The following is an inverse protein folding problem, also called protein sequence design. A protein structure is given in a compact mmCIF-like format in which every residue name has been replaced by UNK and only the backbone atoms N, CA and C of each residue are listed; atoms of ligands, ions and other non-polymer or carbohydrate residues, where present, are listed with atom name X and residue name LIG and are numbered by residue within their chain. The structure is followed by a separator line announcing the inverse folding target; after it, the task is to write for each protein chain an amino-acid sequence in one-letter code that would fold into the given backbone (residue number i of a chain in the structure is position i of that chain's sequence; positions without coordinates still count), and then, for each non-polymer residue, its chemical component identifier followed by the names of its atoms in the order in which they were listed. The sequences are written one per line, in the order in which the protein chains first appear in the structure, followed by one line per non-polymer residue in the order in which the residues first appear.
data_IF_066199902759
#
_entry.id   IF_066199902759
#
_cell.length_a   1.000
_cell.length_b   1.000
_cell.length_c   1.000
_cell.angle_alpha   90.00
_cell.angle_beta   90.00
_cell.angle_gamma   90.00
#
_symmetry.space_group_name_H-M   'P 1'
#
loop_
_entity.id
_entity.type
_entity.pdbx_description
1 polymer ?
#
# COMPACT_ATOMS: atom_id res chain seq x y z
N UNK A 1 -9.26 19.53 6.54
CA UNK A 1 -8.41 18.45 7.37
C UNK A 1 -8.45 17.07 6.33
N UNK A 2 -7.58 16.06 6.36
CA UNK A 2 -7.36 14.55 5.16
C UNK A 2 -7.53 13.47 6.81
N UNK A 3 -8.71 12.97 6.50
CA UNK A 3 -9.03 11.57 7.25
C UNK A 3 -8.11 10.24 6.64
N UNK A 4 -7.34 9.64 7.16
CA UNK A 4 -6.93 8.09 7.05
C UNK A 4 -7.13 7.43 7.14
N UNK A 5 -7.86 6.28 7.01
CA UNK A 5 -8.37 5.30 7.74
C UNK A 5 -7.12 3.72 7.66
N UNK A 6 -6.95 3.23 8.82
CA UNK A 6 -5.99 2.82 8.52
C UNK A 6 -4.67 3.13 9.09
N UNK A 7 -4.40 4.16 9.60
CA UNK A 7 -3.75 5.26 9.38
C UNK A 7 -2.66 5.08 10.34
N UNK A 8 -2.35 4.10 11.21
CA UNK A 8 -1.47 3.71 11.77
C UNK A 8 -0.85 2.05 11.39
N UNK A 9 -1.83 1.51 10.74
CA UNK A 9 -0.95 0.37 9.60
C UNK A 9 0.21 1.26 8.58
N UNK A 10 1.35 0.39 7.87
CA UNK A 10 2.52 0.65 7.39
C UNK A 10 2.46 1.73 6.22
N UNK A 11 1.24 1.23 5.22
CA UNK A 11 1.06 2.15 4.20
C UNK A 11 0.53 3.66 4.40
N UNK A 12 -0.40 3.52 5.31
CA UNK A 12 -1.12 4.38 6.26
C UNK A 12 -0.59 5.28 7.18
N UNK A 13 0.46 5.18 7.57
CA UNK A 13 1.31 6.07 8.77
C UNK A 13 2.52 6.85 7.18
N UNK A 14 3.32 6.13 6.44
CA UNK A 14 3.61 6.68 5.61
C UNK A 14 3.01 7.33 4.67
N UNK A 15 1.31 7.39 4.22
CA UNK A 15 1.04 8.24 3.86
C UNK A 15 0.38 9.07 4.80
N UNK A 16 -0.06 9.51 5.75
CA UNK A 16 -0.07 10.42 7.10
C UNK A 16 0.96 11.32 7.11
N UNK A 17 2.16 10.76 7.25
CA UNK A 17 3.50 11.37 7.34
C UNK A 17 3.61 12.52 6.22
N UNK A 18 4.11 11.94 4.79
CA UNK A 18 3.93 12.66 3.41
C UNK A 18 2.59 13.59 3.53
N UNK A 19 1.13 13.77 3.94
CA UNK A 19 0.27 14.65 4.15
C UNK A 19 1.28 15.50 4.87
N UNK A 20 1.53 15.24 6.35
CA UNK A 20 1.82 16.26 7.21
C UNK A 20 2.99 17.11 6.27
N UNK A 21 3.87 16.05 5.54
CA UNK A 21 5.36 16.92 5.47
C UNK A 21 4.56 17.85 3.96
N UNK A 22 3.40 17.67 3.02
CA UNK A 22 2.84 18.80 2.47
C UNK A 22 2.19 20.09 3.24
N UNK A 23 2.19 20.32 4.38
CA UNK A 23 1.44 20.95 4.98
C UNK A 23 -0.09 21.12 5.48
N UNK A 24 -0.53 19.11 5.08
CA UNK A 24 -1.76 19.25 5.30
C UNK A 24 -2.03 18.35 7.13
N UNK A 25 -3.27 19.23 7.64
CA UNK A 25 -3.80 18.32 8.95
C UNK A 25 -4.43 17.36 8.81
N UNK A 26 -3.84 16.30 9.35
CA UNK A 26 -4.29 14.99 9.12
C UNK A 26 -4.95 14.49 10.30
N UNK A 27 -5.80 13.58 10.63
CA UNK A 27 -6.14 12.79 11.36
C UNK A 27 -6.15 11.07 10.81
N UNK A 28 -5.69 10.40 11.61
CA UNK A 28 -5.12 9.18 11.44
C UNK A 28 -6.37 8.25 12.07
N UNK A 29 -7.20 7.11 11.97
CA UNK A 29 -8.10 6.51 12.79
C UNK A 29 -7.12 5.26 13.11
N UNK A 30 -7.55 4.02 14.33
CA UNK A 30 -7.34 3.24 14.36
C UNK A 30 -7.96 2.57 15.38
N UNK A 31 -7.80 1.07 15.18
CA UNK A 31 -9.04 0.37 15.66
C UNK A 31 -7.74 -0.62 16.55
N UNK A 32 -7.16 -1.84 15.64
CA UNK A 32 -6.28 -2.56 16.67
C UNK A 32 -5.18 -2.02 17.03
N UNK A 33 -4.12 -1.40 16.27
CA UNK A 33 -3.09 -0.86 16.14
C UNK A 33 -3.04 1.16 17.20
N UNK A 34 -2.61 0.57 18.52
CA UNK A 34 -2.71 2.43 18.87
C UNK A 34 -1.45 2.48 19.12
N UNK A 35 -0.25 2.05 18.75
CA UNK A 35 1.18 2.45 19.10
C UNK A 35 1.35 3.59 17.87
N UNK A 36 1.45 4.77 18.01
CA UNK A 36 1.30 5.98 17.11
C UNK A 36 3.20 6.15 16.89
N UNK A 37 3.54 5.32 15.69
CA UNK A 37 5.48 5.68 14.98
C UNK A 37 5.89 7.15 15.27
N UNK A 38 6.97 7.08 15.76
CA UNK A 38 7.72 8.62 16.32
C UNK A 38 7.31 9.37 15.28
N UNK A 39 7.70 9.16 14.19
CA UNK A 39 7.91 9.97 12.95
C UNK A 39 6.44 10.46 12.33
N UNK A 40 5.48 10.19 13.21
CA UNK A 40 3.89 10.91 13.28
C UNK A 40 3.31 11.61 14.75
N UNK A 41 4.46 11.17 16.00
CA UNK A 41 4.41 11.71 16.99
C UNK A 41 4.01 13.29 17.28
N UNK A 42 2.66 14.05 17.51
CA UNK A 42 2.81 14.88 17.25
C UNK A 42 2.60 16.00 15.68
N UNK A 43 2.17 14.94 15.12
CA UNK A 43 1.93 15.55 13.78
C UNK A 43 0.59 15.30 13.33
N UNK A 44 0.34 14.41 14.24
CA UNK A 44 -1.24 13.54 13.50
C UNK A 44 -2.26 13.78 14.34
N UNK A 45 -3.49 14.13 14.28
CA UNK A 45 -4.34 13.69 15.21
C UNK A 45 -4.95 12.37 15.27
N UNK A 46 -5.20 11.75 16.55
CA UNK A 46 -5.28 9.76 16.46
C UNK A 46 -6.96 9.52 16.92
N UNK A 47 -7.54 8.93 16.14
CA UNK A 47 -9.12 8.76 16.55
C UNK A 47 -9.15 7.19 16.65
N UNK A 48 -9.80 6.53 17.96
CA UNK A 48 -10.67 5.13 17.90
C UNK A 48 -11.66 5.43 17.16
N UNK A 49 -11.24 4.32 15.96
CA UNK A 49 -12.49 4.11 15.07
C UNK A 49 -12.41 2.26 14.40
N UNK A 50 -13.87 1.56 14.91
CA UNK A 50 -13.65 0.07 13.43
C UNK A 50 -14.27 0.88 12.59
N UNK A 51 -14.27 0.57 11.81
CA UNK A 51 -14.82 0.92 10.13
C UNK A 51 -16.16 0.46 10.16
N UNK A 52 -16.49 -0.60 10.95
CA UNK A 52 -17.51 -1.46 10.44
C UNK A 52 -18.71 -1.00 11.45
N UNK A 53 -17.93 0.01 12.93
CA UNK A 53 -19.10 0.99 13.37
C UNK A 53 -19.46 2.13 12.76
N UNK A 54 -20.45 2.32 11.81
CA UNK A 54 -21.34 3.47 10.92
C UNK A 54 -21.21 4.77 11.51
N UNK A 55 -22.01 4.22 12.84
CA UNK A 55 -22.41 5.72 13.61
C UNK A 55 -20.68 6.56 13.89
N UNK A 56 -20.17 5.75 14.80
CA UNK A 56 -18.99 6.03 14.89
C UNK A 56 -18.18 6.53 14.12
N UNK A 57 -18.01 6.54 12.61
CA UNK A 57 -17.24 6.99 11.53
C UNK A 57 -18.37 8.13 11.40
N UNK A 58 -19.51 8.53 11.13
CA UNK A 58 -20.09 9.76 10.74
C UNK A 58 -19.65 10.54 12.21
N UNK A 59 -20.07 10.63 13.11
CA UNK A 59 -19.56 11.25 14.23
C UNK A 59 -18.17 11.74 14.49
N UNK A 60 -17.06 11.75 13.23
CA UNK A 60 -15.92 12.04 13.22
C UNK A 60 -16.03 13.31 12.71
N UNK A 61 -17.26 13.93 12.13
CA UNK A 61 -17.57 14.64 11.53
C UNK A 61 -17.72 16.19 12.60
N UNK A 62 -18.31 15.54 14.17
CA UNK A 62 -18.89 16.82 14.95
C UNK A 62 -17.40 17.31 15.53
N UNK A 63 -16.02 16.31 15.25
CA UNK A 63 -15.13 16.86 15.58
C UNK A 63 -14.22 17.10 14.74
N UNK A 64 -13.92 17.10 13.59
CA UNK A 64 -12.93 17.50 12.22
C UNK A 64 -14.19 18.03 11.26
N UNK A 65 -13.09 18.94 10.52
CA UNK A 65 -13.56 19.45 9.08
C UNK A 65 -13.21 18.62 8.13
N UNK A 66 -13.53 17.35 7.72
CA UNK A 66 -12.89 16.32 6.55
C UNK A 66 -13.36 16.77 5.28
N UNK A 67 -11.94 17.03 4.45
CA UNK A 67 -12.32 17.69 3.12
C UNK A 67 -11.64 16.77 2.14
N UNK A 68 -11.10 15.30 2.30
CA UNK A 68 -10.36 14.49 2.22
C UNK A 68 -10.52 12.97 2.95
N UNK A 69 -10.73 11.76 2.15
CA UNK A 69 -10.26 10.26 3.02
C UNK A 69 -9.53 10.00 2.37
N UNK A 70 -8.73 8.93 2.38
CA UNK A 70 -7.49 7.96 2.24
C UNK A 70 -8.10 6.99 2.80
N UNK A 71 -9.07 6.23 2.37
CA UNK A 71 -9.34 4.77 3.04
C UNK A 71 -8.24 3.55 2.68
N UNK A 72 -7.21 3.19 3.39
CA UNK A 72 -6.50 2.09 3.76
C UNK A 72 -6.76 1.08 4.61
N UNK A 73 -7.83 0.87 5.33
CA UNK A 73 -8.11 0.28 6.56
C UNK A 73 -8.61 -1.38 5.88
N UNK A 74 -7.88 -2.30 6.18
CA UNK A 74 -7.86 -3.66 6.06
C UNK A 74 -7.07 -4.42 6.41
N UNK A 75 -8.07 -5.83 6.35
CA UNK A 75 -7.72 -7.02 7.47
C UNK A 75 -6.27 -8.20 6.31
N UNK A 76 -6.02 -8.96 7.02
CA UNK A 76 -5.99 -9.82 6.47
C UNK A 76 -7.09 -11.05 6.40
N UNK A 77 -7.02 -11.89 5.67
CA UNK A 77 -8.26 -12.94 5.85
C UNK A 77 -7.59 -14.35 6.81
N UNK A 78 -8.59 -14.51 7.34
CA UNK A 78 -8.34 -15.77 8.49
C UNK A 78 -9.00 -16.85 8.15
N UNK A 79 -9.47 -17.77 8.48
CA UNK A 79 -9.88 -18.85 8.71
C UNK A 79 -11.45 -18.62 8.34
N UNK A 80 -11.96 -17.62 8.43
CA UNK A 80 -13.50 -17.30 7.77
C UNK A 80 -13.36 -16.14 6.70
N UNK A 81 -13.36 -16.78 5.58
CA UNK A 81 -13.35 -16.18 4.59
C UNK A 81 -14.73 -15.59 4.34
N UNK A 82 -16.13 -15.62 4.57
CA UNK A 82 -17.27 -15.16 4.48
C UNK A 82 -17.34 -13.93 5.48
N UNK A 83 -17.02 -14.23 6.59
CA UNK A 83 -16.66 -12.52 7.79
C UNK A 83 -15.53 -11.75 7.26
N UNK A 84 -14.48 -12.24 6.39
CA UNK A 84 -13.27 -11.16 6.13
C UNK A 84 -14.33 -10.47 4.88
N UNK A 85 -15.04 -10.69 3.85
CA UNK A 85 -15.52 -10.12 3.43
C UNK A 85 -16.46 -9.14 3.65
N UNK A 86 -17.61 -9.83 4.95
CA UNK A 86 -18.68 -8.97 5.16
C UNK A 86 -17.73 -7.51 6.13
N UNK A 87 -16.74 -7.78 6.60
CA UNK A 87 -16.11 -6.92 7.06
C UNK A 87 -15.35 -6.00 6.34
N UNK A 88 -14.86 -6.44 5.52
CA UNK A 88 -14.15 -5.40 4.84
C UNK A 88 -15.22 -4.69 3.88
N UNK A 89 -16.10 -5.51 3.41
CA UNK A 89 -17.25 -4.51 2.39
C UNK A 89 -18.31 -3.73 3.08
N UNK A 90 -18.22 -3.66 4.50
CA UNK A 90 -18.80 -3.07 5.72
C UNK A 90 -18.27 -1.67 6.19
N UNK A 91 -16.92 -2.09 5.93
CA UNK A 91 -15.74 -0.80 6.22
C UNK A 91 -15.36 -0.05 5.01
N UNK A 92 -15.77 -0.89 3.95
CA UNK A 92 -15.68 0.28 2.67
C UNK A 92 -17.19 0.95 2.19
N UNK A 93 -18.56 0.23 2.36
CA UNK A 93 -19.33 0.87 2.34
C UNK A 93 -19.69 2.41 3.18
N UNK A 94 -19.57 2.04 4.59
CA UNK A 94 -19.19 3.17 5.74
C UNK A 94 -18.74 4.08 5.15
N UNK A 95 -17.32 3.51 4.71
CA UNK A 95 -16.08 5.29 4.39
C UNK A 95 -17.06 5.70 3.07
N UNK A 96 -17.99 4.70 2.13
CA UNK A 96 -18.19 5.88 1.04
C UNK A 96 -19.36 6.76 1.30
N UNK A 97 -20.10 6.09 2.22
CA UNK A 97 -21.61 7.07 2.68
C UNK A 97 -20.88 7.99 4.01
N UNK A 98 -20.10 7.54 4.79
CA UNK A 98 -19.33 9.23 5.26
C UNK A 98 -18.88 10.07 4.25
N UNK A 99 -17.85 9.60 2.70
CA UNK A 99 -17.74 11.04 2.20
C UNK A 99 -19.26 11.26 1.22
N UNK A 100 -19.77 10.56 1.21
CA UNK A 100 -20.82 11.42 0.63
C UNK A 100 -21.81 12.51 1.23
N UNK A 101 -22.17 11.50 2.91
CA UNK A 101 -22.45 13.02 3.92
C UNK A 101 -21.67 14.12 4.25
N UNK A 102 -20.71 13.60 4.27
CA UNK A 102 -19.59 15.07 4.69
C UNK A 102 -19.39 15.74 3.19
N UNK A 103 -19.38 15.39 1.91
CA UNK A 103 -19.48 16.12 0.61
C UNK A 103 -18.04 16.17 0.96
N UNK A 104 -16.86 15.21 0.73
CA UNK A 104 -15.68 15.23 0.71
C UNK A 104 -15.09 15.69 -1.20
N UNK A 105 -14.08 16.58 -0.84
CA UNK A 105 -13.83 16.63 -2.19
C UNK A 105 -13.30 15.10 -3.08
N UNK A 106 -12.39 14.71 -2.36
CA UNK A 106 -12.05 13.18 -2.46
C UNK A 106 -11.55 12.20 -1.91
N UNK A 107 -11.99 10.96 -2.60
CA UNK A 107 -12.14 9.19 -1.95
C UNK A 107 -10.94 8.81 -2.40
N UNK A 108 -9.78 8.35 -1.87
CA UNK A 108 -8.72 7.64 -2.07
C UNK A 108 -9.29 6.28 -1.54
N UNK A 109 -8.69 5.16 -2.13
CA UNK A 109 -9.28 4.08 -1.32
C UNK A 109 -7.90 2.98 -2.11
N UNK A 110 -7.45 2.44 -0.83
CA UNK A 110 -6.38 0.83 -1.40
C UNK A 110 -7.41 -0.39 -2.54
N UNK A 111 -6.99 -0.31 -3.59
CA UNK A 111 -6.48 -1.44 -4.90
C UNK A 111 -5.73 -2.00 -4.60
N UNK A 112 -5.09 -2.80 -5.43
CA UNK A 112 -4.10 -3.65 -5.25
C UNK A 112 -3.89 -4.15 -6.18
N UNK A 113 -2.42 -4.17 -6.88
CA UNK A 113 -1.64 -5.09 -8.05
C UNK A 113 -2.38 -6.16 -8.29
N UNK A 114 -3.19 -6.96 -7.21
CA UNK A 114 -3.40 -8.31 -7.37
C UNK A 114 -4.59 -8.49 -8.07
N UNK A 115 -5.06 -6.88 -8.64
CA UNK A 115 -6.44 -7.07 -9.65
C UNK A 115 -5.92 -6.98 -11.15
N UNK A 116 -4.34 -7.64 -11.32
CA UNK A 116 -3.92 -7.73 -12.38
C UNK A 116 -3.66 -9.22 -12.29
N UNK A 117 -3.57 -10.11 -11.65
CA UNK A 117 -3.61 -11.54 -11.49
C UNK A 117 -4.65 -12.37 -12.84
N UNK A 118 -3.96 -13.24 -13.40
CA UNK A 118 -4.09 -13.82 -14.52
C UNK A 118 -3.71 -12.97 -15.55
N UNK A 119 -3.31 -12.21 -15.65
CA UNK A 119 -2.73 -11.02 -16.83
C UNK A 119 -1.36 -11.45 -17.49
N UNK A 120 -0.87 -11.97 -18.59
CA UNK A 120 0.09 -12.38 -19.24
C UNK A 120 1.40 -11.64 -19.44
N UNK A 121 0.80 -9.94 -19.66
CA UNK A 121 1.25 -8.99 -19.66
C UNK A 121 2.85 -8.89 -18.81
N UNK A 122 3.36 -8.51 -18.66
CA UNK A 122 5.04 -7.94 -17.83
C UNK A 122 4.73 -6.15 -17.47
N UNK A 123 3.93 -5.76 -18.32
CA UNK A 123 3.86 -4.24 -18.06
C UNK A 123 2.12 -3.96 -17.97
N UNK A 124 2.11 -3.97 -16.83
CA UNK A 124 0.80 -3.56 -16.18
C UNK A 124 0.24 -2.17 -16.33
N UNK A 125 -0.80 -1.77 -16.77
CA UNK A 125 -1.34 -0.59 -17.03
C UNK A 125 -2.69 -0.35 -16.55
N UNK A 126 -3.22 1.04 -16.53
CA UNK A 126 -4.66 1.06 -15.62
C UNK A 126 -5.69 0.37 -16.58
N UNK A 127 -5.53 0.57 -18.02
CA UNK A 127 -6.64 0.26 -18.66
C UNK A 127 -6.41 -0.95 -19.31
N UNK A 128 -5.74 -1.96 -18.95
CA UNK A 128 -5.90 -3.37 -18.69
C UNK A 128 -7.44 -3.89 -18.29
N UNK A 129 -7.72 -4.69 -18.81
CA UNK A 129 -9.22 -5.64 -18.51
C UNK A 129 -8.96 -6.55 -17.12
N UNK A 130 -9.78 -6.71 -16.20
CA UNK A 130 -8.90 -7.44 -15.05
C UNK A 130 -9.92 -8.58 -15.00
N UNK A 131 -8.85 -9.80 -15.20
CA UNK A 131 -9.92 -11.09 -14.99
C UNK A 131 -10.72 -11.36 -13.74
N UNK A 132 -12.34 -11.90 -14.46
CA UNK A 132 -12.50 -12.41 -12.87
C UNK A 132 -12.84 -14.13 -12.41
N UNK A 133 -11.86 -14.78 -13.05
CA UNK A 133 -12.33 -15.86 -13.16
C UNK A 133 -10.67 -16.03 -12.23
N UNK A 134 -10.57 -17.76 -12.01
CA UNK A 134 -9.95 -18.06 -11.49
C UNK A 134 -8.96 -17.00 -10.24
N UNK A 135 -9.25 -16.81 -9.54
CA UNK A 135 -8.48 -15.28 -8.80
C UNK A 135 -7.49 -16.06 -7.50
N UNK A 136 -6.63 -16.29 -7.40
CA UNK A 136 -5.64 -16.90 -6.57
C UNK A 136 -5.49 -16.86 -5.37
N UNK A 137 -6.43 -15.51 -4.44
CA UNK A 137 -6.50 -14.85 -3.54
C UNK A 137 -7.69 -14.39 -2.90
N UNK A 138 -8.48 -14.81 -1.84
CA UNK A 138 -9.77 -13.57 -1.33
C UNK A 138 -9.56 -12.35 -1.31
N UNK A 139 -8.23 -11.73 -1.36
CA UNK A 139 -8.00 -10.35 -1.42
C UNK A 139 -7.99 -9.74 -2.55
N UNK A 140 -7.46 -10.10 -3.44
CA UNK A 140 -7.60 -10.40 -5.08
C UNK A 140 -8.87 -9.80 -5.39
N UNK A 141 -10.00 -10.90 -4.79
CA UNK A 141 -11.71 -10.92 -5.15
C UNK A 141 -11.91 -9.38 -4.75
N UNK A 142 -12.02 -9.38 -3.46
CA UNK A 142 -11.87 -8.32 -2.98
C UNK A 142 -11.62 -6.83 -3.57
N UNK A 143 -10.54 -6.58 -4.00
CA UNK A 143 -9.92 -5.72 -4.37
C UNK A 143 -10.35 -5.43 -5.70
N UNK A 144 -10.85 -6.26 -6.66
CA UNK A 144 -11.50 -5.77 -7.70
C UNK A 144 -13.15 -5.53 -7.66
N UNK A 145 -13.87 -6.07 -6.16
CA UNK A 145 -14.77 -5.11 -5.69
C UNK A 145 -15.35 -4.03 -5.74
N UNK A 146 -13.69 -3.34 -5.29
CA UNK A 146 -13.69 -2.14 -4.40
C UNK A 146 -13.69 -1.11 -5.29
N UNK A 147 -12.95 -1.43 -6.76
CA UNK A 147 -12.82 -0.30 -7.91
C UNK A 147 -14.20 -0.28 -8.36
N UNK A 148 -15.14 -0.97 -8.91
CA UNK A 148 -16.94 -0.84 -9.17
C UNK A 148 -17.34 0.01 -8.10
N UNK A 149 -17.33 -0.62 -6.67
CA UNK A 149 -18.64 -0.44 -5.95
C UNK A 149 -17.75 1.19 -5.44
N UNK A 150 -16.60 1.40 -5.49
CA UNK A 150 -16.34 2.59 -5.21
C UNK A 150 -16.62 3.89 -6.50
N UNK A 151 -16.24 3.62 -7.28
CA UNK A 151 -16.52 4.65 -9.09
C UNK A 151 -17.94 4.87 -9.16
N UNK A 152 -18.88 3.89 -8.49
CA UNK A 152 -19.99 3.74 -9.00
C UNK A 152 -20.94 4.36 -7.58
N UNK A 153 -20.67 4.24 -6.47
CA UNK A 153 -21.02 4.71 -5.29
C UNK A 153 -20.81 6.24 -5.21
N UNK A 154 -19.66 6.44 -5.73
CA UNK A 154 -19.41 7.93 -5.65
C UNK A 154 -19.89 8.57 -7.23
N UNK A 155 -20.26 8.05 -8.11
CA UNK A 155 -20.88 8.47 -9.25
C UNK A 155 -21.88 9.66 -9.34
N UNK A 156 -21.93 10.94 -9.68
CA UNK A 156 -23.28 12.10 -9.49
C UNK A 156 -22.86 12.83 -8.06
N UNK A 157 -22.24 12.65 -7.03
CA UNK A 157 -22.12 13.10 -5.81
C UNK A 157 -21.24 13.60 -5.19
N UNK A 158 -20.46 14.36 -6.45
CA UNK A 158 -19.57 15.63 -6.78
C UNK A 158 -18.40 15.18 -5.62
N UNK A 159 -17.96 14.05 -5.43
CA UNK A 159 -16.77 13.12 -4.70
C UNK A 159 -16.02 12.39 -5.53
N UNK A 160 -14.44 12.89 -5.89
CA UNK A 160 -13.80 12.69 -7.06
C UNK A 160 -13.21 10.98 -6.55
N UNK A 161 -13.96 10.11 -6.84
CA UNK A 161 -12.72 8.49 -6.80
C UNK A 161 -11.31 8.26 -7.18
N UNK A 162 -10.42 7.99 -6.83
CA UNK A 162 -9.39 7.52 -6.62
C UNK A 162 -9.12 6.23 -5.85
N UNK A 163 -9.08 5.45 -6.83
CA UNK A 163 -8.49 3.79 -7.03
C UNK A 163 -7.05 3.68 -7.05
N UNK A 164 -6.77 3.42 -6.00
CA UNK A 164 -5.06 3.30 -5.39
C UNK A 164 -4.76 1.30 -6.31
N UNK A 165 -4.00 1.32 -6.93
CA UNK A 165 -3.77 -0.16 -7.02
C UNK A 165 -2.36 -0.31 -6.76
N UNK A 166 -2.04 -0.52 -5.48
CA UNK A 166 -1.00 -0.27 -4.81
C UNK A 166 -0.18 -1.90 -4.87
N UNK A 167 0.79 -1.44 -5.53
CA UNK A 167 2.18 -2.38 -5.60
C UNK A 167 2.39 -3.43 -4.79
N UNK A 168 3.81 -3.88 -4.61
CA UNK A 168 4.48 -4.75 -3.51
C UNK A 168 5.23 -4.04 -3.41
N UNK A 169 4.20 -3.49 -1.61
CA UNK A 169 4.98 -2.22 -0.59
C UNK A 169 5.92 -3.24 0.68
N UNK A 170 7.24 -2.53 0.38
CA UNK A 170 8.16 -3.12 1.99
C UNK A 170 8.34 -2.04 2.64
N UNK A 171 9.14 -2.21 3.72
CA UNK A 171 9.94 -1.01 4.30
C UNK A 171 9.11 -1.16 5.86
N UNK A 172 9.35 0.51 6.47
CA UNK A 172 9.22 0.40 8.17
C UNK A 172 8.15 0.19 8.25
N UNK A 173 7.51 -0.38 9.67
CA UNK A 173 6.49 -0.73 9.96
C UNK A 173 5.42 -2.42 9.20
N UNK A 174 6.17 -2.56 7.89
CA UNK A 174 6.27 -3.61 8.17
C UNK A 174 6.43 -5.05 9.13
N UNK A 175 5.46 -5.95 8.56
CA UNK A 175 5.97 -7.17 9.33
C UNK A 175 6.83 -8.33 8.51
N UNK A 176 8.37 -7.89 9.33
CA UNK A 176 9.57 -8.18 8.95
C UNK A 176 9.77 -9.90 8.50
N UNK A 177 8.33 -10.63 9.37
CA UNK A 177 8.51 -11.91 8.62
C UNK A 177 7.44 -12.28 8.29
N UNK A 178 5.95 -11.02 7.47
CA UNK A 178 5.39 -11.23 6.23
C UNK A 178 5.68 -12.12 5.48
N UNK A 179 4.81 -13.34 5.30
CA UNK A 179 4.65 -14.20 3.87
C UNK A 179 3.99 -13.47 2.96
N UNK A 180 3.50 -12.33 2.87
CA UNK A 180 3.00 -11.81 1.49
C UNK A 180 4.24 -10.74 0.08
N UNK A 181 4.87 -10.59 1.06
CA UNK A 181 6.27 -9.95 1.22
C UNK A 181 7.83 -10.82 1.01
N UNK A 182 9.26 -10.75 0.16
CA UNK A 182 9.87 -12.08 0.62
C UNK A 182 10.87 -11.01 1.02
N UNK A 183 10.88 -9.61 0.66
CA UNK A 183 11.77 -8.61 1.04
C UNK A 183 12.29 -8.28 2.14
N UNK A 184 11.01 -8.17 3.30
CA UNK A 184 11.66 -7.78 5.10
C UNK A 184 11.89 -9.48 5.33
N UNK A 185 11.45 -10.79 4.91
CA UNK A 185 12.31 -11.59 5.82
C UNK A 185 13.02 -12.00 5.31
N UNK A 186 13.42 -11.59 3.80
CA UNK A 186 14.84 -11.73 3.88
C UNK A 186 16.29 -11.10 4.05
N UNK A 187 15.93 -10.14 4.52
CA UNK A 187 17.03 -8.99 4.86
C UNK A 187 16.76 -9.31 7.20
N UNK A 188 15.58 -9.55 7.03
CA UNK A 188 15.47 -9.93 8.37
C UNK A 188 16.40 -11.61 8.75
N UNK A 189 16.57 -12.61 8.17
CA UNK A 189 17.58 -13.16 8.26
C UNK A 189 18.45 -12.72 7.97
N UNK A 190 19.12 -12.45 6.95
CA UNK A 190 20.36 -11.58 6.63
C UNK A 190 21.38 -11.00 7.81
N UNK A 191 20.42 -9.56 8.80
CA UNK A 191 20.44 -9.18 9.86
C UNK A 191 20.70 -10.41 11.28
N UNK A 192 20.16 -11.34 10.98
CA UNK A 192 20.22 -12.60 11.97
C UNK A 192 21.79 -13.46 12.06
N UNK A 193 22.17 -13.09 10.55
CA UNK A 193 23.17 -14.26 9.75
C UNK A 193 22.65 -15.31 10.29
N UNK A 194 21.35 -15.39 9.60
CA UNK A 194 21.10 -16.67 9.47
C UNK A 194 20.33 -16.94 7.93
N UNK A 195 20.31 -17.92 7.59
CA UNK A 195 20.15 -18.19 5.90
C UNK A 195 18.96 -18.09 5.68
N UNK A 196 18.23 -17.15 4.61
CA UNK A 196 16.87 -16.60 4.52
C UNK A 196 16.39 -18.26 3.49
N UNK A 197 14.90 -18.06 3.40
CA UNK A 197 14.31 -19.18 2.80
C UNK A 197 14.99 -18.87 1.10
N UNK A 198 15.15 -19.95 0.72
CA UNK A 198 15.60 -20.21 -0.70
C UNK A 198 14.79 -19.51 -1.65
N UNK A 199 15.75 -18.25 -2.23
CA UNK A 199 14.93 -17.21 -3.81
C UNK A 199 15.26 -17.69 -4.96
N UNK A 200 15.31 -17.90 -6.00
CA UNK A 200 15.64 -18.17 -7.24
C UNK A 200 15.85 -16.70 -7.88
N UNK A 201 17.38 -16.57 -7.88
CA UNK A 201 18.37 -15.25 -8.58
C UNK A 201 17.45 -14.55 -9.61
N UNK A 202 17.17 -14.99 -10.98
CA UNK A 202 16.34 -14.68 -11.83
C UNK A 202 14.46 -14.15 -11.31
N UNK A 203 14.01 -14.36 -10.39
CA UNK A 203 13.17 -14.00 -10.31
C UNK A 203 13.01 -12.49 -9.32
N UNK A 204 11.78 -11.63 -9.22
CA UNK A 204 11.42 -10.45 -8.41
C UNK A 204 10.37 -10.06 -9.00
N UNK A 205 9.88 -8.42 -9.24
CA UNK A 205 9.30 -7.83 -8.85
C UNK A 205 9.17 -6.49 -8.86
N UNK A 206 8.27 -5.64 -9.15
CA UNK A 206 8.24 -4.36 -8.67
C UNK A 206 7.66 -4.05 -7.57
N UNK A 207 8.37 -3.62 -6.67
CA UNK A 207 8.91 -3.40 -4.93
C UNK A 207 8.78 -2.41 -5.08
N UNK A 208 8.04 -1.50 -4.09
CA UNK A 208 7.48 0.11 -3.47
C UNK A 208 7.98 0.10 -1.94
N UNK A 209 9.12 0.59 -1.81
CA UNK A 209 9.65 1.43 -0.82
C UNK A 209 8.44 2.29 0.16
N UNK A 210 8.32 1.65 1.20
CA UNK A 210 6.92 2.47 2.26
C UNK A 210 6.67 3.77 2.17
N UNK A 211 8.10 4.85 2.27
CA UNK A 211 7.91 6.06 2.36
C UNK A 211 7.45 6.40 0.63
N UNK A 212 8.38 6.03 -0.17
CA UNK A 212 7.72 6.21 -1.85
C UNK A 212 6.22 6.10 -2.00
N UNK A 213 5.11 4.70 -1.36
CA UNK A 213 4.02 4.46 -1.44
C UNK A 213 3.42 5.46 -0.56
N UNK A 214 3.57 5.94 0.30
CA UNK A 214 3.15 7.32 1.16
C UNK A 214 2.84 8.13 0.70
N UNK A 215 4.20 8.77 -0.17
CA UNK A 215 4.38 10.02 -1.14
C UNK A 215 3.35 9.71 -2.19
N UNK A 216 3.32 8.96 -2.78
CA UNK A 216 2.53 8.74 -4.00
C UNK A 216 1.34 8.93 -3.93
N UNK A 217 0.10 8.48 -3.05
CA UNK A 217 -0.90 8.28 -2.40
C UNK A 217 -1.37 9.63 -1.63
N UNK A 218 -0.31 10.37 -1.12
CA UNK A 218 -0.45 11.79 -0.75
C UNK A 218 -0.46 12.70 -1.59
N UNK A 219 0.28 12.38 -2.67
CA UNK A 219 0.53 13.87 -4.18
C UNK A 219 -0.86 13.24 -4.95
N UNK A 220 -1.62 12.16 -4.87
CA UNK A 220 -2.46 11.84 -5.69
C UNK A 220 -3.74 12.24 -4.96
N UNK A 221 -3.72 12.59 -3.19
CA UNK A 221 -4.93 12.94 -2.44
C UNK A 221 -5.32 14.49 -2.25
N UNK A 222 -3.68 15.05 -2.55
CA UNK A 222 -3.54 16.48 -2.63
C UNK A 222 -3.51 17.22 -4.22
N UNK A 223 -3.48 16.34 -5.56
CA UNK A 223 -3.28 17.14 -6.35
C UNK A 223 -4.37 17.66 -6.92
N UNK A 224 -3.55 18.97 -7.44
CA UNK A 224 -5.11 19.96 -7.69
C UNK A 224 -6.24 19.77 -8.85
N UNK A 225 -5.64 18.94 -9.36
CA UNK A 225 -6.09 17.63 -10.50
C UNK A 225 -6.02 16.74 -10.69
N UNK A 226 -6.63 15.78 -11.39
CA UNK A 226 -6.52 14.63 -11.52
C UNK A 226 -7.03 14.02 -12.60
N UNK A 227 -6.72 13.71 -14.10
CA UNK A 227 -7.43 13.27 -15.16
C UNK A 227 -8.00 11.69 -15.28
N UNK A 228 -7.86 11.05 -13.98
CA UNK A 228 -8.37 9.57 -13.69
C UNK A 228 -8.78 9.35 -12.91
N UNK A 229 -9.21 8.23 -12.55
CA UNK A 229 -10.40 7.71 -10.99
C UNK A 229 -9.45 6.33 -10.61
N UNK A 230 -8.37 5.63 -11.91
CA UNK A 230 -7.61 4.63 -10.99
C UNK A 230 -6.31 5.44 -11.46
N UNK A 231 -5.25 4.86 -10.74
CA UNK A 231 -4.18 4.93 -11.19
C UNK A 231 -3.05 3.55 -9.92
N UNK A 232 -2.22 3.17 -10.72
CA UNK A 232 -1.11 2.66 -10.44
C UNK A 232 0.00 3.07 -9.34
N UNK A 233 0.28 2.39 -7.47
CA UNK A 233 1.11 2.90 -6.91
C UNK A 233 2.61 2.30 -6.58
N UNK A 234 3.08 2.26 -7.44
CA UNK A 234 4.56 1.56 -7.03
C UNK A 234 5.64 2.20 -7.61
N UNK A 235 6.81 1.66 -7.20
CA UNK A 235 8.02 2.13 -7.76
C UNK A 235 8.09 2.12 -9.38
N UNK A 236 7.28 1.67 -10.31
CA UNK A 236 7.36 0.92 -11.79
C UNK A 236 9.06 0.31 -12.00
N UNK A 237 9.59 -0.12 -11.35
CA UNK A 237 10.90 -0.56 -11.40
C UNK A 237 10.65 -1.52 -11.16
N UNK A 238 11.15 -2.78 -11.86
CA UNK A 238 11.11 -4.57 -11.20
C UNK A 238 12.53 -4.52 -10.51
N UNK A 239 12.73 -5.27 -9.62
CA UNK A 239 14.62 -5.94 -9.84
C UNK A 239 14.20 -7.28 -9.24
N UNK A 240 15.36 -7.78 -9.49
CA UNK A 240 15.66 -9.36 -9.49
C UNK A 240 16.04 -9.59 -8.17
N UNK A 241 15.71 -10.71 -7.58
CA UNK A 241 16.51 -11.08 -6.26
C UNK A 241 17.57 -11.51 -6.26
N UNK A 242 18.77 -11.01 -7.24
CA UNK A 242 20.26 -11.26 -7.38
C UNK A 242 20.55 -9.45 -6.80
N UNK A 243 19.90 -8.73 -7.58
CA UNK A 243 19.99 -7.68 -7.47
C UNK A 243 19.74 -7.17 -5.52
N UNK A 244 18.52 -7.57 -5.04
CA UNK A 244 18.34 -7.71 -3.37
C UNK A 244 19.28 -7.90 -2.86
N UNK A 245 19.65 -9.41 -3.12
CA UNK A 245 20.98 -10.19 -2.50
C UNK A 245 22.23 -9.22 -2.19
N UNK A 246 22.32 -8.70 -3.63
CA UNK A 246 23.69 -7.37 -3.82
C UNK A 246 23.51 -6.21 -2.87
N UNK A 247 21.95 -5.71 -2.94
CA UNK A 247 21.87 -4.29 -2.18
C UNK A 247 21.98 -4.53 -0.57
N UNK A 248 21.59 -6.20 -0.09
CA UNK A 248 21.83 -6.58 1.23
C UNK A 248 23.23 -6.88 1.77
N UNK A 249 23.74 -7.22 0.85
CA UNK A 249 25.01 -7.55 1.04
C UNK A 249 26.17 -6.36 1.23
N UNK A 250 26.11 -5.28 0.58
CA UNK A 250 26.25 -3.95 0.60
C UNK A 250 26.38 -3.18 1.96
N UNK A 251 25.17 -3.45 2.79
CA UNK A 251 25.20 -2.69 4.23
C UNK A 251 25.07 -3.80 4.91
N UNK A 252 24.69 -4.99 5.00
CA UNK A 252 24.99 -6.05 6.20
C UNK A 252 25.77 -6.89 6.06
N UNK A 253 26.97 -7.07 6.93
CA UNK A 253 27.65 -7.77 7.33
C UNK A 253 27.60 -9.28 7.54
N UNK A 254 28.33 -10.32 6.79
CA UNK A 254 27.87 -11.46 6.83
C UNK A 254 28.04 -12.50 5.95
N UNK A 255 27.54 -14.08 5.69
CA UNK A 255 27.56 -15.06 4.57
C UNK A 255 26.43 -14.94 3.68
N UNK A 256 27.08 -15.17 2.50
CA UNK A 256 25.96 -14.62 1.21
C UNK A 256 24.89 -15.57 1.65
N UNK A 257 23.44 -15.13 1.48
CA UNK A 257 22.59 -16.20 0.93
C UNK A 257 22.62 -16.32 0.10
N UNK A 258 22.63 -17.55 -0.17
CA UNK A 258 22.78 -18.66 -1.17
C UNK A 258 21.46 -18.46 -2.05
N UNK A 259 21.16 -17.75 -3.31
CA UNK A 259 20.55 -17.91 -4.24
C UNK A 259 20.44 -18.98 -4.93
N UNK A 260 18.99 -20.09 -5.27
CA UNK A 260 18.75 -20.85 -6.63
C UNK A 260 19.63 -19.99 -7.53
N UNK A 261 19.88 -20.77 -8.95
CA UNK A 261 19.89 -20.43 -9.98
C UNK A 261 18.69 -20.05 -10.87
N UNK A 262 18.83 -19.19 -12.11
CA UNK A 262 17.41 -19.18 -12.69
C UNK A 262 16.54 -18.65 -11.80
N UNK A 263 14.90 -19.22 -12.97
CA UNK A 263 13.60 -18.74 -12.31
C UNK A 263 12.95 -19.82 -11.80
N UNK A 264 12.37 -19.89 -10.74
CA UNK A 264 11.40 -20.72 -10.37
C UNK A 264 10.39 -21.09 -11.37
N UNK A 265 9.61 -20.32 -12.06
CA UNK A 265 8.47 -20.44 -13.49
C UNK A 265 9.38 -19.71 -14.80
N UNK A 266 9.52 -20.73 -15.70
CA UNK A 266 9.93 -20.82 -16.94
C UNK A 266 10.83 -19.24 -17.52
N UNK A 267 10.77 -18.92 -18.61
CA UNK A 267 11.58 -17.93 -19.06
C UNK A 267 10.04 -16.77 -18.97
N UNK A 268 10.97 -15.76 -18.59
CA UNK A 268 9.94 -14.16 -18.62
C UNK A 268 10.82 -13.11 -17.98
N UNK A 269 10.31 -12.09 -17.92
CA UNK A 269 10.60 -11.12 -17.20
C UNK A 269 9.80 -10.69 -15.94
N UNK A 270 10.09 -10.06 -15.01
CA UNK A 270 9.54 -9.83 -13.61
C UNK A 270 8.29 -8.49 -14.11
N UNK A 271 7.27 -8.83 -13.86
CA UNK A 271 5.88 -7.63 -14.16
C UNK A 271 6.22 -6.65 -13.29
N UNK A 272 6.05 -5.79 -13.59
CA UNK A 272 5.73 -4.05 -12.70
C UNK A 272 4.30 -3.51 -13.16
N UNK A 273 4.39 -2.47 -12.17
CA UNK A 273 3.12 -1.69 -12.38
C UNK A 273 3.56 -0.28 -13.59
N UNK A 274 3.07 -0.09 -14.26
CA UNK A 274 2.95 1.19 -14.87
C UNK A 274 2.89 2.26 -14.61
N UNK A 275 3.39 3.28 -14.01
CA UNK A 275 3.06 4.52 -13.30
C UNK A 275 2.99 5.82 -13.53
N UNK A 276 3.15 5.46 -15.08
CA UNK A 276 2.58 6.70 -15.55
C UNK A 276 1.67 7.67 -15.71
N UNK A 277 0.52 7.35 -15.28
CA UNK A 277 -0.55 8.16 -15.18
C UNK A 277 -0.13 9.12 -13.67
N UNK A 278 0.42 8.37 -12.38
CA UNK A 278 0.65 8.88 -11.45
C UNK A 278 1.63 9.90 -11.88
N UNK A 279 2.49 9.54 -12.68
CA UNK A 279 4.01 10.75 -13.06
C UNK A 279 3.24 11.83 -13.24
N UNK A 280 2.26 11.50 -14.19
CA UNK A 280 2.29 12.50 -14.89
C UNK A 280 0.66 13.51 -14.31
N UNK A 281 0.19 13.11 -13.79
CA UNK A 281 -0.64 13.96 -12.80
C UNK A 281 -0.19 14.77 -11.49
N UNK A 282 1.01 13.92 -10.99
CA UNK A 282 1.46 14.43 -9.91
C UNK A 282 2.50 14.85 -9.75
N UNK A 283 3.43 14.56 -10.92
CA UNK A 283 4.92 14.52 -10.84
C UNK A 283 5.81 13.72 -10.28
N UNK A 284 4.86 12.52 -9.16
CA UNK A 284 5.85 11.66 -8.83
C UNK A 284 6.63 10.79 -9.55
N UNK A 285 8.26 11.15 -8.77
CA UNK A 285 9.06 9.76 -9.36
C UNK A 285 9.66 9.11 -8.10
N UNK A 286 9.69 7.94 -8.05
CA UNK A 286 10.28 7.25 -6.70
C UNK A 286 11.45 7.69 -6.31
N UNK A 287 11.54 8.28 -4.85
CA UNK A 287 12.93 8.95 -4.06
C UNK A 287 13.99 7.70 -4.08
N UNK A 288 13.68 6.67 -3.66
CA UNK A 288 14.12 5.25 -3.77
C UNK A 288 14.59 4.39 -4.47
N UNK A 289 16.01 4.06 -5.20
CA UNK A 289 15.96 3.07 -5.63
C UNK A 289 16.38 1.89 -4.83
N UNK A 290 16.72 0.48 -5.21
CA UNK A 290 16.51 -0.99 -4.32
C UNK A 290 17.45 -0.64 -3.32
N UNK A 291 18.80 0.08 -3.74
CA UNK A 291 20.22 0.16 -2.76
C UNK A 291 19.98 1.15 -1.97
N UNK A 292 19.15 2.27 -1.81
CA UNK A 292 18.75 3.03 -1.05
C UNK A 292 17.90 2.76 0.07
N UNK A 293 16.81 1.97 -0.61
CA UNK A 293 15.55 1.39 -0.02
C UNK A 293 16.06 0.06 1.14
N UNK A 294 17.14 -0.32 0.78
CA UNK A 294 17.49 -1.67 1.48
C UNK A 294 18.43 -0.94 2.63
N UNK A 295 19.11 0.11 2.13
CA UNK A 295 20.23 0.67 2.98
C UNK A 295 19.25 1.56 4.55
N UNK A 296 17.94 2.49 3.81
CA UNK A 296 17.56 2.85 4.98
C UNK A 296 16.44 2.11 5.58
N UNK A 297 16.04 1.32 5.26
CA UNK A 297 15.31 0.17 5.89
C UNK A 297 15.75 -1.04 6.85
N UNK A 298 17.28 -1.16 6.76
CA UNK A 298 18.36 -2.22 7.75
C UNK A 298 18.77 -0.70 8.65
N UNK A 299 19.02 0.49 8.65
CA UNK A 299 19.23 1.27 9.14
C UNK A 299 17.84 1.72 10.46
N UNK A 300 16.37 1.39 9.64
CA UNK A 300 15.26 1.27 10.29
C UNK A 300 15.23 0.55 11.38
N UNK A 301 15.88 -0.93 10.92
CA UNK A 301 15.37 -1.58 12.17
C UNK A 301 16.78 -2.16 12.94
N UNK A 302 17.97 -1.33 12.98
CA UNK A 302 18.59 -1.21 13.93
C UNK A 302 18.18 -0.59 15.65
N UNK A 303 17.08 0.16 15.57
CA UNK A 303 16.24 0.84 16.40
C UNK A 303 15.18 0.14 16.46
N UNK A 304 14.55 -0.91 15.93
CA UNK A 304 13.47 -1.21 15.32
C UNK A 304 13.71 -2.76 15.01
N UNK A 305 14.02 -3.79 16.26
CA UNK A 305 14.78 -5.02 15.81
C UNK A 305 13.74 -6.15 15.42
N UNK A 306 12.36 -5.65 16.10
CA UNK A 306 11.28 -6.42 15.77
C UNK A 306 10.09 -5.55 14.18
#
# INVERSE_FOLDING_TARGET
MILVTGGLGMIGAHTARALTDLGHEVVVTAHRRAEVPSFLAGRVTVETLDVTDRDAFLALADRHDIGDIVHLAGGTPGEDPVGFLRTETTGLLNALDAARAWGVRRFAVASSQGVYAGRPETRRHEELALPVANLPHLIVAFKKAVEPLTTHGLQGGGVQPVVLRIGSVWGPLMDPESPFNHVPPYISAALRGERPRPLHAGDGGDGCYAPDAGRAIALLTTAPALRHDTYNVSSGRPFTNGELADAVRAVVPGPRPELLPGRQYGPGDNPYLDITRLTRDTGFAPAFDLAGAVADYVAWRAGNPR
#
